data_IF_178519022421
#
_entry.id   IF_178519022421
#
_cell.length_a   1.000
_cell.length_b   1.000
_cell.length_c   1.000
_cell.angle_alpha   90.00
_cell.angle_beta   90.00
_cell.angle_gamma   90.00
#
_symmetry.space_group_name_H-M   'P 1'
#
loop_
_entity.id
_entity.type
_entity.pdbx_description
1 polymer ?
#
# COMPACT_ATOMS: atom_id res chain seq x y z
N UNK A 1 6.83 12.04 16.30
CA UNK A 1 8.03 12.76 15.26
C UNK A 1 7.13 13.08 14.15
N UNK A 2 7.83 13.91 13.26
CA UNK A 2 6.90 14.28 12.09
C UNK A 2 7.46 14.01 10.72
N UNK A 3 6.38 13.03 10.01
CA UNK A 3 6.86 12.88 8.35
C UNK A 3 7.01 13.42 7.41
N UNK A 4 8.60 13.64 7.64
CA UNK A 4 9.18 14.74 6.67
C UNK A 4 8.67 14.70 5.38
N UNK A 5 8.66 13.33 4.95
CA UNK A 5 8.48 12.97 3.19
C UNK A 5 6.93 13.41 3.21
N UNK A 6 5.91 13.47 3.89
CA UNK A 6 4.67 14.02 3.75
C UNK A 6 5.04 15.73 3.72
N UNK A 7 5.82 16.32 4.94
CA UNK A 7 5.93 17.84 4.37
C UNK A 7 6.78 18.17 3.51
N UNK A 8 7.43 17.78 3.19
CA UNK A 8 8.67 17.72 1.39
C UNK A 8 7.12 17.72 0.54
N UNK A 9 6.62 16.62 0.44
CA UNK A 9 5.42 16.40 -0.64
C UNK A 9 4.59 17.63 -0.56
N UNK A 10 4.20 17.96 0.51
CA UNK A 10 3.07 19.39 0.66
C UNK A 10 3.64 20.67 0.42
N UNK A 11 5.22 20.71 0.55
CA UNK A 11 5.36 22.04 0.54
C UNK A 11 5.93 22.47 -0.72
N UNK A 12 6.69 21.23 -0.92
CA UNK A 12 7.61 21.48 -2.39
C UNK A 12 7.39 20.74 -3.78
N UNK A 13 6.93 19.13 -3.20
CA UNK A 13 7.24 18.45 -4.33
C UNK A 13 5.73 18.25 -5.13
N UNK A 14 4.97 18.09 -5.08
CA UNK A 14 3.14 18.26 -5.49
C UNK A 14 3.92 19.74 -6.34
N UNK A 15 4.13 20.75 -6.34
CA UNK A 15 4.24 22.09 -6.71
C UNK A 15 5.54 22.36 -7.56
N UNK A 16 6.12 21.85 -7.45
CA UNK A 16 7.60 22.19 -7.87
C UNK A 16 7.85 21.03 -9.17
N UNK A 17 7.29 20.16 -8.86
CA UNK A 17 8.22 18.81 -9.59
C UNK A 17 7.82 17.96 -10.86
N UNK A 18 8.75 17.61 -11.92
CA UNK A 18 7.98 17.51 -13.03
C UNK A 18 6.71 16.21 -12.93
N UNK A 19 5.82 16.36 -13.19
CA UNK A 19 4.40 15.35 -13.47
C UNK A 19 4.12 14.60 -14.27
N UNK A 20 3.80 13.21 -14.23
CA UNK A 20 3.12 13.10 -15.26
C UNK A 20 1.52 12.23 -14.47
N UNK A 21 0.44 12.72 -15.45
CA UNK A 21 -1.32 11.86 -14.72
C UNK A 21 -1.84 11.68 -15.82
N UNK A 22 -2.46 10.63 -15.45
CA UNK A 22 -3.80 9.94 -16.46
C UNK A 22 -5.02 9.78 -15.14
N UNK A 23 -6.24 9.61 -15.63
CA UNK A 23 -7.02 9.17 -15.30
C UNK A 23 -8.02 8.39 -15.98
N UNK A 24 -8.82 7.37 -14.90
CA UNK A 24 -9.22 6.26 -15.54
C UNK A 24 -10.66 6.44 -14.90
N UNK A 25 -11.75 6.11 -15.96
CA UNK A 25 -13.03 5.84 -15.47
C UNK A 25 -13.72 4.64 -14.24
N UNK A 26 -14.39 4.78 -13.34
CA UNK A 26 -14.78 3.23 -12.71
C UNK A 26 -15.18 2.29 -13.49
N UNK A 27 -16.37 2.34 -14.44
CA UNK A 27 -16.91 1.50 -14.81
C UNK A 27 -15.73 0.20 -15.73
N UNK A 28 -16.06 -0.58 -15.59
CA UNK A 28 -17.13 -1.62 -14.74
C UNK A 28 -17.36 -1.38 -13.00
N UNK A 29 -16.04 -1.18 -12.96
CA UNK A 29 -15.78 -1.40 -10.68
C UNK A 29 -16.56 -0.48 -10.22
N UNK A 30 -16.51 -0.22 -8.93
CA UNK A 30 -16.66 0.87 -8.32
C UNK A 30 -15.31 2.19 -7.81
N UNK A 31 -15.50 2.91 -7.03
CA UNK A 31 -14.69 3.60 -6.64
C UNK A 31 -13.78 3.00 -5.48
N UNK A 32 -14.46 2.39 -4.52
CA UNK A 32 -13.49 1.05 -3.90
C UNK A 32 -12.47 0.45 -4.64
N UNK A 33 -13.34 -0.34 -5.46
CA UNK A 33 -12.14 -1.45 -6.19
C UNK A 33 -10.99 -0.76 -7.09
N UNK A 34 -11.57 0.01 -7.60
CA UNK A 34 -10.44 0.70 -8.41
C UNK A 34 -9.48 1.35 -7.82
N UNK A 35 -9.22 2.11 -7.15
CA UNK A 35 -8.61 3.22 -6.11
C UNK A 35 -7.76 1.89 -5.08
N UNK A 36 -8.32 0.72 -4.74
CA UNK A 36 -7.22 -0.37 -4.23
C UNK A 36 -7.12 -1.30 -5.48
N UNK A 37 -7.08 -1.31 -6.46
CA UNK A 37 -5.86 -1.54 -8.05
C UNK A 37 -5.06 -0.82 -8.26
N UNK A 38 -5.57 0.70 -8.39
CA UNK A 38 -4.59 1.68 -8.38
C UNK A 38 -3.38 1.78 -7.23
N UNK A 39 -4.01 1.44 -6.03
CA UNK A 39 -3.02 1.02 -4.60
C UNK A 39 -1.86 -0.08 -5.23
N UNK A 40 -2.31 -0.93 -5.28
CA UNK A 40 -1.47 -2.08 -5.84
C UNK A 40 -0.62 -2.16 -6.94
N UNK A 41 -1.17 -1.56 -7.86
CA UNK A 41 -0.26 -1.15 -8.98
C UNK A 41 0.90 -0.56 -9.17
N UNK A 42 0.76 0.25 -7.98
CA UNK A 42 1.58 1.81 -8.10
C UNK A 42 2.28 1.01 -6.84
N UNK A 43 2.28 0.11 -6.29
CA UNK A 43 3.02 -0.21 -5.14
C UNK A 43 4.06 -1.27 -5.59
N UNK A 44 5.17 -1.61 -4.82
CA UNK A 44 5.85 -2.68 -4.89
C UNK A 44 6.97 -2.67 -3.68
N UNK A 45 7.95 -3.71 -3.52
CA UNK A 45 8.81 -3.50 -2.16
C UNK A 45 9.47 -2.72 -1.56
N UNK A 46 9.96 -1.70 -2.36
CA UNK A 46 10.39 -0.67 -2.02
C UNK A 46 9.54 0.74 -1.77
N UNK A 47 8.54 0.54 -2.36
CA UNK A 47 7.54 1.61 -1.80
C UNK A 47 7.16 1.73 -0.54
N UNK A 48 6.60 2.85 -0.02
CA UNK A 48 6.16 3.49 1.13
C UNK A 48 4.87 4.04 1.03
N UNK A 49 4.08 4.10 2.31
CA UNK A 49 2.60 4.55 1.74
C UNK A 49 3.09 5.93 2.96
N UNK A 50 3.38 6.98 2.64
CA UNK A 50 3.66 7.96 3.84
C UNK A 50 2.21 8.59 3.79
N UNK A 51 0.95 8.79 3.56
CA UNK A 51 0.11 9.45 3.68
C UNK A 51 -1.11 8.45 2.88
N UNK A 52 -2.79 8.03 3.94
CA UNK A 52 -3.96 7.28 3.28
C UNK A 52 -4.63 7.84 3.77
N UNK A 53 -5.67 8.06 3.55
CA UNK A 53 -7.32 8.55 3.52
C UNK A 53 -8.05 7.80 2.75
N UNK A 54 -9.37 7.18 3.40
CA UNK A 54 -10.17 6.35 2.89
C UNK A 54 -11.70 6.71 2.62
N UNK A 55 -12.10 7.01 1.75
CA UNK A 55 -13.65 6.76 2.02
C UNK A 55 -14.35 6.04 2.57
N UNK A 56 -15.52 6.68 3.46
CA UNK A 56 -15.93 5.89 3.82
C UNK A 56 -17.03 5.03 3.40
N UNK A 57 -17.39 5.28 2.04
CA UNK A 57 -18.80 5.17 1.21
C UNK A 57 -17.54 3.89 0.05
N UNK A 58 -17.89 3.40 -0.38
CA UNK A 58 -17.34 2.30 -1.22
C UNK A 58 -17.47 3.02 -2.68
N UNK A 59 -18.63 3.63 -3.30
CA UNK A 59 -19.34 4.07 -4.67
C UNK A 59 -19.04 5.73 -4.33
N UNK A 60 -18.09 6.15 -3.78
CA UNK A 60 -17.88 7.90 -3.57
C UNK A 60 -16.04 8.28 -3.71
N UNK A 61 -16.08 9.32 -4.18
CA UNK A 61 -14.53 9.93 -4.24
C UNK A 61 -14.65 10.38 -2.90
N UNK A 62 -13.10 10.61 -2.67
CA UNK A 62 -12.30 11.19 -1.66
C UNK A 62 -10.90 10.33 -0.65
N UNK A 63 -11.10 9.06 -1.50
CA UNK A 63 -10.13 8.20 -0.71
C UNK A 63 -9.14 8.77 -2.13
N UNK A 64 -7.44 9.28 -0.94
CA UNK A 64 -6.10 9.34 -1.40
C UNK A 64 -5.34 8.97 -0.92
N UNK A 65 -4.17 8.30 -1.29
CA UNK A 65 -2.71 7.83 -1.17
C UNK A 65 -1.32 8.51 -1.52
N UNK A 66 -0.72 8.61 -0.75
CA UNK A 66 0.85 9.86 -1.26
C UNK A 66 1.55 8.21 -0.96
N UNK A 67 1.93 7.40 -2.45
CA UNK A 67 3.73 6.14 -2.27
C UNK A 67 4.81 7.05 -2.43
N UNK A 68 6.20 7.00 -1.41
CA UNK A 68 7.15 6.87 -1.67
C UNK A 68 7.90 6.09 -1.83
N UNK A 69 8.30 6.17 -3.69
CA UNK A 69 9.29 4.84 -3.64
C UNK A 69 10.90 5.39 -3.43
N UNK A 70 11.46 3.94 -3.71
CA UNK A 70 13.50 4.34 -3.46
C UNK A 70 14.21 4.83 -4.62
N UNK A 71 13.48 4.86 -5.66
CA UNK A 71 14.25 5.92 -7.16
C UNK A 71 13.49 7.48 -6.97
N UNK A 72 12.89 7.48 -5.76
CA UNK A 72 12.99 9.09 -5.37
C UNK A 72 10.97 9.59 -6.05
N UNK A 73 10.72 8.52 -6.82
CA UNK A 73 9.67 9.12 -6.84
C UNK A 73 8.07 9.12 -5.96
N UNK A 74 7.39 9.91 -6.11
CA UNK A 74 6.22 9.95 -5.33
C UNK A 74 4.96 9.65 -6.01
N UNK A 75 4.10 9.04 -5.76
CA UNK A 75 2.87 8.28 -6.82
C UNK A 75 1.61 9.03 -5.81
N UNK A 76 0.87 9.66 -6.69
CA UNK A 76 -0.52 10.20 -5.79
C UNK A 76 -1.68 9.48 -6.39
N UNK A 77 -2.58 8.81 -5.78
CA UNK A 77 -3.67 8.04 -5.92
C UNK A 77 -4.65 8.51 -5.33
N UNK A 78 -6.06 9.41 -6.30
CA UNK A 78 -6.93 10.30 -5.89
C UNK A 78 -8.13 9.66 -6.42
N UNK A 79 -9.10 9.29 -5.58
CA UNK A 79 -10.50 8.75 -6.21
C UNK A 79 -11.43 10.32 -6.19
N UNK A 80 -11.81 10.83 -7.47
CA UNK A 80 -12.69 11.65 -7.19
C UNK A 80 -13.79 11.15 -7.47
N UNK A 81 -14.84 12.00 -8.07
CA UNK A 81 -16.37 11.72 -7.77
C UNK A 81 -16.49 10.96 -8.91
N UNK A 82 -16.05 11.30 -10.43
CA UNK A 82 -16.41 10.62 -11.48
C UNK A 82 -15.28 9.62 -12.36
N UNK A 83 -13.87 9.82 -12.12
CA UNK A 83 -12.72 9.38 -12.22
C UNK A 83 -11.56 8.89 -11.11
N UNK A 84 -10.70 8.15 -11.41
CA UNK A 84 -9.60 7.50 -10.78
C UNK A 84 -8.41 8.63 -11.30
N UNK A 85 -7.75 9.18 -10.61
CA UNK A 85 -6.58 9.81 -10.93
C UNK A 85 -5.88 9.73 -10.20
N UNK A 86 -4.49 9.03 -11.27
CA UNK A 86 -3.07 8.96 -10.66
C UNK A 86 -1.96 10.25 -10.84
N UNK A 87 -1.25 10.59 -10.07
CA UNK A 87 -0.33 11.57 -10.10
C UNK A 87 1.10 10.80 -10.14
N UNK A 88 2.18 10.28 -11.13
CA UNK A 88 3.54 10.41 -10.32
C UNK A 88 4.40 12.02 -10.27
N UNK A 89 5.31 11.80 -9.59
CA UNK A 89 6.19 13.48 -9.55
C UNK A 89 7.69 12.66 -9.43
N UNK A 90 8.29 13.05 -10.51
CA UNK A 90 9.66 12.99 -9.97
C UNK A 90 10.89 14.28 -10.32
N UNK A 91 11.64 13.88 -10.37
CA UNK A 91 12.80 14.74 -10.56
C UNK A 91 14.13 14.55 -11.86
N UNK A 92 14.16 13.24 -12.18
CA UNK A 92 14.51 12.30 -12.84
C UNK A 92 14.16 12.10 -14.00
N UNK A 93 14.57 12.18 -15.21
CA UNK A 93 14.08 12.22 -16.73
C UNK A 93 13.54 11.00 -16.83
N UNK A 94 14.57 10.04 -16.71
CA UNK A 94 14.51 8.70 -16.70
C UNK A 94 13.37 7.76 -15.71
N UNK A 95 12.09 8.88 -15.03
CA UNK A 95 11.53 8.20 -14.77
C UNK A 95 9.81 8.73 -15.62
N UNK A 96 10.38 9.95 -16.53
CA UNK A 96 9.47 10.32 -17.21
C UNK A 96 7.92 9.42 -17.76
N UNK A 97 8.75 8.44 -18.39
CA UNK A 97 7.45 7.88 -18.98
C UNK A 97 6.97 6.50 -18.45
N UNK A 98 7.21 6.51 -17.08
CA UNK A 98 6.93 5.51 -16.16
C UNK A 98 5.55 4.86 -16.13
N UNK A 99 4.94 6.63 -15.81
CA UNK A 99 3.42 6.11 -15.65
C UNK A 99 2.69 5.62 -16.56
N UNK A 100 3.23 6.31 -17.60
CA UNK A 100 2.44 6.57 -19.30
C UNK A 100 2.42 4.84 -19.89
N UNK A 101 4.04 4.11 -19.70
CA UNK A 101 4.23 2.94 -20.20
C UNK A 101 4.36 2.47 -19.34
N UNK A 102 3.94 1.76 -18.60
CA UNK A 102 4.70 1.13 -17.53
C UNK A 102 3.25 0.69 -16.26
N UNK A 103 2.64 1.77 -15.70
CA UNK A 103 1.20 1.70 -14.25
C UNK A 103 0.80 1.74 -15.20
N UNK A 104 0.02 2.83 -16.19
CA UNK A 104 -1.14 2.90 -16.86
C UNK A 104 -1.73 1.83 -17.34
N UNK A 105 -1.20 1.48 -18.30
CA UNK A 105 -1.60 -0.12 -19.11
C UNK A 105 -1.48 -1.50 -18.12
N UNK A 106 -0.56 -1.24 -17.21
CA UNK A 106 -1.24 -2.40 -16.01
C UNK A 106 -1.82 -2.36 -15.48
N UNK A 107 -2.77 -0.85 -15.00
CA UNK A 107 -3.45 -1.16 -14.34
C UNK A 107 -5.07 -1.01 -15.22
N UNK A 108 -4.87 -0.74 -16.23
CA UNK A 108 -6.04 -0.90 -17.36
C UNK A 108 -6.22 -3.27 -17.35
N UNK A 109 -5.37 -3.07 -17.70
CA UNK A 109 -4.66 -4.87 -17.80
C UNK A 109 -5.76 -5.35 -16.42
N UNK A 110 -5.29 -4.89 -15.52
CA UNK A 110 -5.67 -5.61 -13.88
C UNK A 110 -7.65 -5.06 -13.62
N UNK A 111 -7.52 -4.04 -14.31
CA UNK A 111 -9.30 -3.64 -14.38
C UNK A 111 -10.11 -4.40 -14.70
N UNK A 112 -9.64 -4.83 -15.91
CA UNK A 112 -10.11 -6.02 -17.02
C UNK A 112 -10.31 -7.50 -16.60
N UNK A 113 -9.22 -8.02 -15.70
CA UNK A 113 -8.88 -9.14 -15.45
C UNK A 113 -10.01 -9.17 -14.39
N UNK A 114 -9.80 -7.89 -13.53
CA UNK A 114 -10.38 -7.96 -11.59
C UNK A 114 -11.95 -8.00 -12.28
N UNK A 115 -12.14 -7.61 -13.46
CA UNK A 115 -13.91 -7.40 -13.36
C UNK A 115 -14.41 -8.93 -14.23
N UNK A 116 -13.47 -9.50 -14.57
CA UNK A 116 -13.83 -11.06 -15.38
C UNK A 116 -13.51 -12.33 -14.27
N UNK A 117 -13.10 -12.06 -13.03
CA UNK A 117 -12.85 -12.76 -12.15
C UNK A 117 -14.09 -13.03 -10.94
N UNK A 118 -14.33 -14.08 -10.93
CA UNK A 118 -15.80 -13.90 -9.51
C UNK A 118 -15.87 -13.28 -8.19
N UNK A 119 -16.90 -12.79 -7.95
CA UNK A 119 -16.94 -12.08 -7.21
C UNK A 119 -16.38 -12.02 -5.86
N UNK A 120 -16.71 -13.64 -5.02
CA UNK A 120 -15.99 -14.12 -3.91
C UNK A 120 -14.12 -13.87 -4.06
N UNK A 121 -13.78 -14.24 -5.05
CA UNK A 121 -12.68 -14.02 -5.34
C UNK A 121 -11.87 -12.53 -5.32
N UNK A 122 -12.57 -11.82 -5.91
CA UNK A 122 -12.61 -10.45 -6.25
C UNK A 122 -12.45 -9.77 -4.43
N UNK A 123 -13.45 -9.82 -3.68
CA UNK A 123 -13.47 -9.84 -2.44
C UNK A 123 -12.35 -10.37 -1.94
N UNK A 124 -12.23 -11.36 -2.00
CA UNK A 124 -10.63 -12.01 -1.22
C UNK A 124 -9.16 -11.08 -1.89
N UNK A 125 -9.13 -11.01 -2.86
CA UNK A 125 -8.41 -9.78 -3.60
C UNK A 125 -8.80 -8.59 -3.02
N UNK A 126 -9.43 -7.78 -2.89
CA UNK A 126 -9.42 -6.10 -2.01
C UNK A 126 -9.13 -6.24 -0.65
N UNK A 127 -9.38 -7.65 0.18
CA UNK A 127 -8.68 -7.83 1.23
C UNK A 127 -7.56 -8.63 1.45
N UNK A 128 -6.70 -8.84 0.50
CA UNK A 128 -5.26 -9.11 0.68
C UNK A 128 -4.65 -7.97 0.13
N UNK A 129 -4.88 -6.69 -0.63
CA UNK A 129 -4.77 -5.69 -1.18
C UNK A 129 -4.73 -4.82 0.83
N UNK A 130 -5.93 -5.16 1.29
CA UNK A 130 -5.63 -4.58 2.61
C UNK A 130 -4.93 -4.85 3.18
N UNK A 131 -4.08 -5.77 3.17
CA UNK A 131 -3.37 -6.76 4.05
C UNK A 131 -1.96 -5.77 3.66
N UNK A 132 -2.03 -5.75 2.21
CA UNK A 132 -0.68 -4.69 1.87
C UNK A 132 -0.65 -3.31 2.46
N UNK A 133 -1.41 -2.89 2.40
CA UNK A 133 -1.75 -1.52 2.84
C UNK A 133 -1.29 -1.28 4.38
N UNK A 134 -1.49 -2.66 5.16
CA UNK A 134 -1.59 -1.84 6.77
C UNK A 134 -0.07 -2.60 6.49
N UNK A 135 0.38 -3.92 5.88
CA UNK A 135 2.15 -3.44 5.95
C UNK A 135 2.47 -2.47 5.70
N UNK A 136 2.72 -1.51 4.87
CA UNK A 136 3.20 -0.25 4.50
C UNK A 136 2.95 0.74 5.43
N UNK A 137 1.30 0.65 6.44
CA UNK A 137 1.04 1.99 7.20
C UNK A 137 2.10 1.15 8.40
N UNK A 138 2.14 0.15 9.33
CA UNK A 138 3.48 -0.67 9.83
C UNK A 138 4.80 -0.30 9.24
N UNK A 139 5.01 0.06 8.36
CA UNK A 139 6.57 -0.41 8.03
C UNK A 139 6.87 1.40 7.72
N UNK A 140 5.57 2.58 7.49
CA UNK A 140 6.05 3.69 7.74
C UNK A 140 5.83 4.36 9.23
N UNK A 141 5.61 3.72 9.99
CA UNK A 141 5.49 4.10 11.69
C UNK A 141 7.02 3.58 11.71
N UNK A 142 7.34 2.44 11.71
CA UNK A 142 8.54 2.08 12.16
C UNK A 142 9.79 3.28 11.42
N UNK A 143 9.55 3.45 10.47
CA UNK A 143 10.27 4.07 10.08
C UNK A 143 10.73 5.71 10.51
N UNK A 144 9.32 6.08 10.69
CA UNK A 144 9.31 7.67 11.58
C UNK A 144 9.35 7.52 12.72
N UNK A 145 9.72 6.01 13.36
CA UNK A 145 10.00 5.59 15.11
C UNK A 145 8.82 6.33 16.08
N UNK A 146 7.35 6.18 15.42
CA UNK A 146 6.10 6.74 15.75
C UNK A 146 6.73 6.20 17.59
N UNK A 147 5.36 6.23 18.60
CA UNK A 147 5.50 5.54 19.41
C UNK A 147 4.96 3.88 18.98
N UNK A 148 4.80 2.78 20.15
CA UNK A 148 5.19 1.85 20.84
C UNK A 148 3.86 1.23 20.36
N UNK A 149 2.96 1.67 20.98
CA UNK A 149 1.61 1.54 21.22
C UNK A 149 1.52 1.29 19.33
N UNK A 150 1.49 2.45 18.78
CA UNK A 150 0.91 2.81 17.36
C UNK A 150 1.31 1.54 16.43
N UNK A 151 2.86 1.23 16.82
CA UNK A 151 3.18 0.19 15.59
C UNK A 151 2.76 -1.41 16.08
N UNK A 152 2.29 -1.58 17.74
CA UNK A 152 1.59 -2.79 17.76
C UNK A 152 0.39 -2.79 17.39
N UNK A 153 -0.23 -1.39 17.66
CA UNK A 153 -1.81 -1.94 16.72
C UNK A 153 -1.69 -1.96 15.32
N UNK A 154 -0.82 -1.27 14.52
CA UNK A 154 -0.19 -1.52 13.19
C UNK A 154 -0.04 -2.72 12.72
N UNK A 155 0.65 -3.66 13.16
CA UNK A 155 1.10 -5.04 13.18
C UNK A 155 -0.09 -6.26 13.48
N UNK A 156 -0.68 -5.16 14.47
CA UNK A 156 -1.76 -6.64 14.79
C UNK A 156 -3.23 -6.39 13.89
N UNK A 157 -3.40 -4.73 12.88
CA UNK A 157 -4.23 -4.70 12.13
C UNK A 157 -3.91 -5.65 10.91
N UNK A 158 -2.58 -5.81 10.76
CA UNK A 158 -2.10 -6.59 9.69
C UNK A 158 -2.11 -7.64 9.58
N UNK A 159 -1.87 -8.37 10.93
CA UNK A 159 -1.88 -9.93 11.24
C UNK A 159 -3.44 -10.34 11.27
N UNK A 160 -4.40 -9.82 11.80
CA UNK A 160 -6.00 -9.93 11.86
C UNK A 160 -6.38 -9.75 10.57
N UNK A 161 -6.03 -8.63 9.49
CA UNK A 161 -6.77 -8.47 8.23
C UNK A 161 -5.94 -10.06 7.25
N UNK A 162 -5.00 -10.17 7.83
CA UNK A 162 -4.13 -11.50 6.75
C UNK A 162 -4.84 -12.85 6.84
N UNK A 163 -5.38 -12.89 8.64
CA UNK A 163 -6.05 -14.20 9.15
C UNK A 163 -6.84 -14.61 8.81
N UNK A 164 -7.57 -13.64 7.96
CA UNK A 164 -9.67 -13.36 7.96
C UNK A 164 -9.55 -13.87 6.51
N UNK A 165 -8.43 -14.21 5.50
CA UNK A 165 -8.73 -13.91 3.99
C UNK A 165 -8.47 -15.47 3.32
N UNK A 166 -9.11 -16.55 2.46
CA UNK A 166 -8.75 -17.53 3.06
C UNK A 166 -7.38 -17.18 1.37
N UNK A 167 -7.71 -16.79 0.65
CA UNK A 167 -6.81 -16.53 -0.66
C UNK A 167 -5.49 -16.52 -0.33
N UNK A 168 -5.47 -15.84 1.15
CA UNK A 168 -3.98 -15.47 1.65
C UNK A 168 -3.89 -16.83 2.86
N UNK A 169 -4.44 -17.30 3.69
CA UNK A 169 -4.35 -18.57 4.43
C UNK A 169 -3.86 -19.91 3.64
N UNK A 170 -4.59 -20.03 2.66
CA UNK A 170 -4.27 -21.04 1.82
C UNK A 170 -3.15 -21.41 0.85
N UNK A 171 -2.28 -19.72 0.69
CA UNK A 171 -1.41 -19.99 0.27
C UNK A 171 -0.29 -19.97 0.75
N UNK A 172 0.98 -20.87 0.29
CA UNK A 172 1.87 -21.32 1.14
C UNK A 172 2.96 -20.69 1.46
N UNK A 173 3.40 -21.03 2.83
CA UNK A 173 4.32 -19.58 3.53
C UNK A 173 3.20 -18.85 4.56
N UNK A 174 1.81 -19.10 4.11
CA UNK A 174 0.42 -17.93 5.51
C UNK A 174 1.59 -18.11 6.98
N UNK A 175 1.46 -19.45 7.48
CA UNK A 175 1.93 -19.64 8.66
C UNK A 175 3.02 -19.16 9.10
N UNK A 176 4.22 -18.99 8.00
CA UNK A 176 5.51 -18.48 8.46
C UNK A 176 5.02 -16.56 8.69
N UNK A 177 4.49 -16.05 7.54
CA UNK A 177 3.70 -14.68 7.87
C UNK A 177 3.71 -14.66 9.30
N UNK A 178 2.06 -15.25 9.36
CA UNK A 178 1.52 -15.32 10.62
C UNK A 178 2.07 -15.15 12.03
N UNK A 179 3.39 -16.76 12.31
CA UNK A 179 4.16 -16.43 12.97
C UNK A 179 5.08 -14.90 13.38
N UNK A 180 5.33 -14.27 12.16
CA UNK A 180 6.39 -13.34 12.07
C UNK A 180 5.88 -11.93 12.40
N UNK A 181 4.65 -11.82 12.07
CA UNK A 181 3.93 -10.74 12.63
C UNK A 181 3.60 -11.19 14.46
N UNK A 182 3.27 -12.27 14.44
CA UNK A 182 3.17 -12.76 15.91
C UNK A 182 4.08 -12.33 17.08
N UNK A 183 5.50 -12.81 16.43
CA UNK A 183 6.57 -12.60 16.90
C UNK A 183 6.89 -10.52 17.26
N UNK A 184 6.77 -10.06 16.26
CA UNK A 184 6.83 -8.65 16.18
C UNK A 184 5.65 -7.67 17.07
N UNK A 185 4.39 -8.36 16.93
CA UNK A 185 3.31 -7.80 18.08
C UNK A 185 3.96 -8.09 19.52
N UNK A 186 4.53 -9.72 20.24
CA UNK A 186 4.64 -9.71 21.18
C UNK A 186 6.13 -8.82 21.51
N UNK A 187 6.79 -8.60 20.79
CA UNK A 187 7.73 -7.74 20.93
C UNK A 187 7.66 -6.46 21.19
N UNK A 188 6.52 -5.87 20.18
CA UNK A 188 6.06 -4.50 20.66
C UNK A 188 5.46 -4.30 21.59
N UNK A 189 4.80 -5.45 22.49
CA UNK A 189 3.82 -5.59 23.62
C UNK A 189 4.65 -5.07 24.93
N UNK A 190 5.86 -5.74 24.72
CA UNK A 190 6.79 -5.26 25.77
C UNK A 190 7.82 -4.03 25.59
N UNK A 191 7.37 -3.08 25.09
CA UNK A 191 8.38 -2.30 25.41
C UNK A 191 7.50 -1.12 25.57
N UNK A 192 7.80 -0.41 26.48
CA UNK A 192 6.64 0.97 26.94
C UNK A 192 6.08 1.94 26.14
N UNK A 193 4.80 1.18 25.87
CA UNK A 193 4.00 2.29 25.31
C UNK A 193 3.77 3.52 24.12
N UNK A 194 4.54 4.18 24.89
CA UNK A 194 4.56 5.71 24.84
C UNK A 194 6.01 6.41 24.40
N UNK A 195 6.59 5.44 24.97
CA UNK A 195 8.44 5.73 23.81
C UNK A 195 8.32 5.45 22.65
N UNK A 196 9.41 6.08 21.85
CA UNK A 196 9.83 5.80 20.67
C UNK A 196 9.95 4.69 20.43
N UNK A 197 9.81 3.93 18.79
CA UNK A 197 10.38 2.54 18.82
C UNK A 197 11.81 2.57 18.44
N UNK A 198 12.63 1.55 19.33
CA UNK A 198 13.81 1.51 19.63
C UNK A 198 14.70 1.08 18.13
N UNK A 199 15.58 2.16 18.22
CA UNK A 199 16.30 2.52 16.50
C UNK A 199 17.01 0.73 16.44
N UNK A 200 17.43 -0.07 17.59
CA UNK A 200 17.96 -1.43 17.15
C UNK A 200 16.76 -2.49 16.72
N UNK A 201 15.54 -2.35 16.44
CA UNK A 201 14.41 -3.00 16.64
C UNK A 201 13.89 -2.89 15.04
N UNK A 202 14.11 -1.50 14.37
CA UNK A 202 13.90 -0.90 13.08
C UNK A 202 14.44 -1.68 11.99
N UNK A 203 15.45 -2.23 11.96
CA UNK A 203 16.15 -2.87 10.69
C UNK A 203 15.76 -4.20 10.43
N UNK A 204 15.36 -5.16 11.80
CA UNK A 204 14.76 -6.19 11.90
C UNK A 204 13.24 -6.40 11.53
N UNK A 205 12.62 -5.55 11.96
CA UNK A 205 11.11 -4.92 11.72
C UNK A 205 11.14 -5.05 10.38
N UNK A 206 11.60 -3.73 9.62
CA UNK A 206 11.45 -3.56 8.10
C UNK A 206 11.88 -4.71 7.63
N UNK A 207 13.26 -5.32 7.37
CA UNK A 207 13.27 -6.78 6.69
C UNK A 207 12.12 -7.97 6.84
N UNK A 208 11.24 -8.06 8.03
CA UNK A 208 10.36 -9.12 8.23
C UNK A 208 8.98 -8.48 7.66
N UNK A 209 8.57 -7.16 7.28
CA UNK A 209 7.34 -6.29 6.48
C UNK A 209 7.96 -6.47 4.70
N UNK A 210 8.64 -6.09 4.91
CA UNK A 210 9.02 -6.49 2.82
C UNK A 210 9.46 -7.43 2.78
N UNK A 211 9.90 -8.58 3.50
CA UNK A 211 9.89 -10.22 2.78
C UNK A 211 7.80 -10.52 2.81
N UNK A 212 7.05 -9.92 3.93
CA UNK A 212 5.81 -10.62 3.66
C UNK A 212 5.24 -9.61 2.76
N UNK A 213 5.65 -8.15 2.68
CA UNK A 213 4.83 -7.54 1.59
C UNK A 213 5.23 -8.17 -0.05
N UNK A 214 6.61 -8.42 -0.12
CA UNK A 214 7.04 -9.24 -1.29
C UNK A 214 5.85 -10.84 -1.60
N UNK A 215 5.70 -11.10 -0.38
CA UNK A 215 5.12 -12.63 -0.86
C UNK A 215 3.68 -12.11 -1.51
N UNK A 216 3.23 -11.16 -0.36
CA UNK A 216 1.71 -10.66 -0.74
C UNK A 216 1.17 -10.39 -2.27
N UNK A 217 2.37 -9.12 -2.33
CA UNK A 217 2.77 -8.84 -4.17
C UNK A 217 2.43 -10.23 -5.00
N UNK A 218 3.13 -10.72 -4.62
CA UNK A 218 3.42 -11.99 -5.55
C UNK A 218 1.89 -13.18 -5.50
N UNK A 219 1.23 -12.96 -4.35
CA UNK A 219 0.14 -13.79 -4.25
C UNK A 219 -0.90 -12.62 -5.25
N UNK A 220 -0.95 -11.42 -5.78
CA UNK A 220 -2.03 -10.85 -5.57
C UNK A 220 -1.39 -10.30 -7.61
N UNK A 221 -0.17 -10.70 -7.64
CA UNK A 221 -0.07 -10.48 -9.09
C UNK A 221 -0.41 -12.19 -10.07
N UNK A 222 -0.60 -13.00 -9.06
CA UNK A 222 -0.83 -14.38 -9.66
C UNK A 222 -2.31 -14.61 -9.95
N UNK A 223 -2.84 -13.76 -8.90
CA UNK A 223 -4.62 -13.73 -9.61
C UNK A 223 -4.62 -11.86 -10.45
N UNK A 224 -4.05 -11.40 -10.81
CA UNK A 224 -4.41 -10.34 -11.21
C UNK A 224 -3.84 -10.14 -12.94
N UNK A 225 -2.57 -10.55 -12.86
CA UNK A 225 -1.99 -10.23 -14.37
C UNK A 225 -2.10 -11.72 -15.32
N UNK A 226 -2.61 -12.89 -14.54
CA UNK A 226 -2.99 -13.99 -15.26
C UNK A 226 -3.79 -14.03 -16.51
#
# INVERSE_FOLDING_TARGET
MQNRLLEQYNTVISSQWMSQIFTEPYEPLNHRQLFELAYHTCNNVSTRNIFIKISQDDDKGGSKAILYCNNKTFTTIEALDDELKVTMYFNDESNQDKLASNIHPLLIKRKNNFNEINELIQNQILKTILVERKLDECANLVMIKDINRKIYFAIGDARESAAVVPLFMETEGSNLVQLALNKWMATAQRLQPEETFPETHVQGLLKNLMQIKKWVLAILDKYLDK
#
